data_IF_406517967867
#
_entry.id   IF_406517967867
#
_cell.length_a   1.000
_cell.length_b   1.000
_cell.length_c   1.000
_cell.angle_alpha   90.00
_cell.angle_beta   90.00
_cell.angle_gamma   90.00
#
_symmetry.space_group_name_H-M   'P 1'
#
loop_
_entity.id
_entity.type
_entity.pdbx_description
1 polymer ?
#
# COMPACT_ATOMS: atom_id res chain seq x y z
N UNK A 1 12.39 -1.32 19.50
CA UNK A 1 11.52 -1.98 19.05
C UNK A 1 11.63 -2.37 17.82
N UNK A 2 11.55 -3.58 17.39
CA UNK A 2 11.97 -4.67 16.61
C UNK A 2 11.54 -4.24 15.58
N UNK A 3 12.75 -3.72 14.50
CA UNK A 3 12.56 -3.89 12.93
C UNK A 3 12.35 -5.29 12.25
N UNK A 4 10.61 -5.98 12.81
CA UNK A 4 10.55 -7.01 12.21
C UNK A 4 10.00 -6.59 10.73
N UNK A 5 10.88 -7.00 9.70
CA UNK A 5 10.30 -7.01 8.31
C UNK A 5 8.57 -6.85 8.04
N UNK A 6 7.73 -6.08 8.40
CA UNK A 6 6.78 -5.64 7.69
C UNK A 6 6.45 -6.68 6.55
N UNK A 7 5.31 -8.06 6.95
CA UNK A 7 4.98 -8.29 5.27
C UNK A 7 4.06 -7.91 4.95
N UNK A 8 4.34 -7.95 3.28
CA UNK A 8 3.64 -6.73 1.96
C UNK A 8 2.38 -6.44 2.84
N UNK A 9 1.09 -7.59 3.33
CA UNK A 9 -0.09 -7.33 3.30
C UNK A 9 -0.30 -6.11 4.46
N UNK A 10 0.21 -6.44 5.36
CA UNK A 10 0.44 -5.55 6.78
C UNK A 10 0.51 -3.98 6.63
N UNK A 11 1.56 -3.98 5.38
CA UNK A 11 1.84 -2.47 5.16
C UNK A 11 0.50 -1.88 4.27
N UNK A 12 0.67 -2.56 3.56
CA UNK A 12 -0.64 -1.96 2.89
C UNK A 12 -1.84 -1.30 3.21
N UNK A 13 -2.15 -2.66 4.32
CA UNK A 13 -3.35 -1.66 5.61
C UNK A 13 -2.83 -0.58 6.43
N UNK A 14 -1.46 -0.59 6.66
CA UNK A 14 -1.05 0.45 7.49
C UNK A 14 -0.91 1.52 6.98
N UNK A 15 -0.11 1.74 5.33
CA UNK A 15 -0.19 2.92 4.82
C UNK A 15 -2.01 3.39 4.30
N UNK A 16 -2.60 2.43 3.71
CA UNK A 16 -4.28 2.85 3.40
C UNK A 16 -4.57 3.66 4.90
N UNK A 17 -4.66 3.08 6.39
CA UNK A 17 -4.89 3.83 7.38
C UNK A 17 -4.63 4.67 8.04
N UNK A 18 -2.95 5.02 7.94
CA UNK A 18 -2.42 6.22 7.97
C UNK A 18 -3.10 7.27 6.65
N UNK A 19 -3.25 7.21 5.62
CA UNK A 19 -3.65 8.16 4.77
C UNK A 19 -4.86 8.18 4.54
N UNK A 20 -6.34 7.44 5.66
CA UNK A 20 -7.49 7.66 6.12
C UNK A 20 -8.61 7.01 4.54
N UNK A 21 -7.86 6.27 3.91
CA UNK A 21 -7.95 5.55 2.52
C UNK A 21 -9.57 4.24 2.51
N UNK A 22 -10.12 4.11 1.87
CA UNK A 22 -10.89 2.98 1.87
C UNK A 22 -9.81 2.20 0.76
N UNK A 23 -10.29 0.75 0.58
CA UNK A 23 -9.74 0.23 -0.38
C UNK A 23 -9.41 0.14 -1.61
N UNK A 24 -10.91 0.64 -2.02
CA UNK A 24 -11.58 0.95 -3.70
C UNK A 24 -10.54 2.56 -4.09
N UNK A 25 -10.55 3.81 -2.80
CA UNK A 25 -10.06 5.03 -3.31
C UNK A 25 -8.23 4.33 -3.21
N UNK A 26 -7.60 3.70 -2.13
CA UNK A 26 -6.05 3.25 -2.30
C UNK A 26 -6.33 2.51 -3.67
N UNK A 27 -7.30 1.58 -4.31
CA UNK A 27 -7.12 1.08 -5.75
C UNK A 27 -6.99 1.71 -6.72
N UNK A 28 -8.01 3.07 -6.84
CA UNK A 28 -7.53 4.26 -7.87
C UNK A 28 -6.31 4.53 -7.75
N UNK A 29 -5.70 5.52 -6.49
CA UNK A 29 -4.45 5.63 -6.24
C UNK A 29 -3.38 5.25 -6.95
N UNK A 30 -3.45 3.88 -7.04
CA UNK A 30 -2.51 2.80 -7.56
C UNK A 30 -2.61 2.27 -8.77
N UNK A 31 -3.88 2.58 -9.27
CA UNK A 31 -4.53 2.36 -10.69
C UNK A 31 -4.53 1.03 -11.26
N UNK A 32 -5.07 0.75 -10.00
CA UNK A 32 -5.38 -1.03 -9.91
C UNK A 32 -6.83 -1.47 -9.47
N UNK A 33 -7.20 -2.66 -9.73
CA UNK A 33 -8.56 -3.22 -9.12
C UNK A 33 -8.48 -3.09 -7.86
N UNK A 34 -9.89 -2.78 -6.76
CA UNK A 34 -10.19 -3.36 -5.76
C UNK A 34 -9.89 -4.42 -5.36
N UNK A 35 -9.98 -5.82 -6.07
CA UNK A 35 -9.82 -7.07 -5.58
C UNK A 35 -8.51 -6.68 -5.49
N UNK A 36 -7.50 -6.18 -6.97
CA UNK A 36 -6.18 -6.46 -6.28
C UNK A 36 -5.66 -6.04 -4.70
N UNK A 37 -6.42 -4.75 -4.63
CA UNK A 37 -5.80 -4.56 -3.50
C UNK A 37 -6.41 -5.21 -1.68
N UNK A 38 -7.53 -5.89 -2.20
CA UNK A 38 -8.20 -6.53 -0.97
C UNK A 38 -7.86 -8.18 -1.25
N UNK A 39 -6.94 -8.38 -1.86
CA UNK A 39 -6.12 -9.84 -2.16
C UNK A 39 -4.89 -9.38 -1.59
N UNK A 40 -3.60 -8.27 -1.67
CA UNK A 40 -3.16 -7.80 -1.02
C UNK A 40 -2.93 -8.35 0.56
N UNK A 41 -3.72 -7.44 0.94
CA UNK A 41 -3.97 -6.95 2.35
C UNK A 41 -4.28 -8.14 2.90
N UNK A 42 -4.99 -9.10 2.35
CA UNK A 42 -5.26 -10.50 2.91
C UNK A 42 -4.18 -11.72 2.52
N UNK A 43 -3.23 -11.47 2.43
CA UNK A 43 -1.89 -12.00 2.02
C UNK A 43 -2.05 -13.46 0.66
N UNK A 44 -3.27 -12.69 -0.06
CA UNK A 44 -3.94 -13.80 -0.76
C UNK A 44 -3.10 -13.85 -2.18
N UNK A 45 -2.26 -12.92 -2.31
CA UNK A 45 -1.45 -12.88 -3.67
C UNK A 45 0.08 -11.77 -3.22
N UNK A 46 0.75 -12.02 -4.14
CA UNK A 46 1.82 -10.90 -3.56
C UNK A 46 1.86 -9.96 -4.89
N UNK A 47 2.17 -8.60 -4.91
CA UNK A 47 2.55 -8.07 -5.50
C UNK A 47 3.32 -8.15 -6.77
N UNK A 48 3.15 -8.10 -7.74
CA UNK A 48 4.52 -8.25 -9.21
C UNK A 48 4.99 -7.05 -8.65
N UNK A 49 6.34 -7.59 -9.80
CA UNK A 49 7.23 -6.31 -9.73
C UNK A 49 7.19 -5.20 -10.39
N UNK A 50 6.24 -5.01 -11.00
CA UNK A 50 5.48 -3.89 -11.53
C UNK A 50 4.78 -3.10 -10.67
N UNK A 51 3.35 -3.78 -10.07
CA UNK A 51 3.02 -3.27 -8.67
C UNK A 51 3.60 -2.80 -7.46
N UNK A 52 4.99 -4.14 -7.35
CA UNK A 52 5.82 -3.33 -6.24
C UNK A 52 6.36 -1.73 -6.64
N UNK A 53 6.63 -1.72 -7.90
CA UNK A 53 7.14 -0.28 -8.18
C UNK A 53 6.00 0.75 -7.99
N UNK A 54 5.10 0.40 -8.57
CA UNK A 54 3.83 1.44 -8.45
C UNK A 54 3.59 1.67 -7.01
N UNK A 55 3.95 0.94 -5.85
CA UNK A 55 3.80 0.84 -4.96
C UNK A 55 4.92 1.90 -3.90
N UNK A 56 6.25 1.62 -4.28
CA UNK A 56 7.06 2.61 -3.26
C UNK A 56 6.92 4.45 -4.23
N UNK A 57 6.66 4.39 -5.84
CA UNK A 57 6.72 5.63 -6.17
C UNK A 57 5.05 6.22 -5.59
N UNK A 58 4.20 5.24 -5.36
CA UNK A 58 2.74 5.69 -4.72
C UNK A 58 3.60 6.25 -2.88
N UNK A 59 3.60 4.76 -2.28
CA UNK A 59 4.38 5.91 -0.66
C UNK A 59 5.55 7.13 -1.13
N UNK A 60 6.15 7.11 -2.33
CA UNK A 60 7.08 8.55 -2.49
C UNK A 60 6.39 9.65 -2.24
N UNK A 61 5.06 9.46 -3.14
CA UNK A 61 4.57 10.78 -3.70
C UNK A 61 3.72 11.03 -2.26
N UNK A 62 3.59 10.14 -1.68
CA UNK A 62 2.28 10.53 -0.31
C UNK A 62 3.46 11.06 1.12
N UNK A 63 4.95 10.46 1.27
CA UNK A 63 5.72 11.11 1.92
C UNK A 63 6.42 12.85 1.57
N UNK A 64 6.37 12.90 0.46
CA UNK A 64 6.95 14.39 -0.39
C UNK A 64 5.30 15.04 0.19
N UNK A 65 4.01 14.66 0.05
CA UNK A 65 3.02 15.73 0.23
C UNK A 65 3.30 15.60 2.01
N UNK A 66 3.63 15.04 2.53
CA UNK A 66 3.66 15.22 4.47
C UNK A 66 2.51 14.46 5.02
N UNK A 67 1.82 13.61 4.06
CA UNK A 67 0.86 12.54 4.06
C UNK A 67 1.02 11.18 5.05
N UNK A 68 2.32 11.06 5.14
CA UNK A 68 2.96 9.51 5.67
C UNK A 68 3.99 9.58 6.02
N UNK A 69 4.37 9.37 7.11
CA UNK A 69 5.45 9.60 8.57
C UNK A 69 6.33 8.27 7.68
N UNK A 70 7.80 8.32 7.58
CA UNK A 70 8.77 7.51 7.36
C UNK A 70 9.07 6.45 8.78
#
# INVERSE_FOLDING_TARGET
MNREAENFPELVKKVRWQLGLSQEELAHELGVSFATVNRWENGKTMPSKMAKTVWKQFCRRQIKKGKLND
#
